data_IF_830763543190
#
_entry.id   IF_830763543190
#
_cell.length_a   1.000
_cell.length_b   1.000
_cell.length_c   1.000
_cell.angle_alpha   90.00
_cell.angle_beta   90.00
_cell.angle_gamma   90.00
#
_symmetry.space_group_name_H-M   'P 1'
#
loop_
_entity.id
_entity.type
_entity.pdbx_description
1 polymer ?
#
# COMPACT_ATOMS: atom_id res chain seq x y z
N UNK A 1 20.81 -12.87 13.74
CA UNK A 1 20.98 -11.83 13.23
C UNK A 1 21.25 -11.20 12.24
N UNK A 2 19.77 -10.90 11.41
CA UNK A 2 19.91 -11.12 10.09
C UNK A 2 20.68 -9.42 10.07
N UNK A 3 21.47 -9.61 9.22
CA UNK A 3 22.43 -8.13 8.86
C UNK A 3 22.20 -7.89 6.94
N UNK A 4 21.11 -7.09 7.36
CA UNK A 4 20.49 -6.19 5.76
C UNK A 4 21.76 -5.21 5.87
N UNK A 5 22.44 -5.67 4.85
CA UNK A 5 23.57 -4.70 4.24
C UNK A 5 23.28 -3.68 2.81
N UNK A 6 22.41 -3.26 3.34
CA UNK A 6 22.08 -1.98 2.01
C UNK A 6 22.99 -0.53 2.37
N UNK A 7 24.23 -0.18 1.44
CA UNK A 7 24.94 0.59 1.38
C UNK A 7 24.11 1.73 1.45
N UNK A 8 23.12 2.41 0.54
CA UNK A 8 22.38 3.14 0.67
C UNK A 8 21.37 3.54 1.40
N UNK A 9 21.97 4.75 2.51
CA UNK A 9 21.10 5.52 2.90
C UNK A 9 20.37 6.06 2.19
N UNK A 10 18.99 5.87 2.17
CA UNK A 10 17.60 6.48 1.67
C UNK A 10 17.10 7.07 2.98
N UNK A 11 17.04 8.29 2.88
CA UNK A 11 16.51 9.47 4.08
C UNK A 11 15.19 9.29 3.69
N UNK A 12 13.75 9.81 4.12
CA UNK A 12 12.56 10.40 4.35
C UNK A 12 13.02 11.61 4.27
N UNK A 13 11.96 12.13 3.54
CA UNK A 13 12.22 13.79 3.76
C UNK A 13 11.96 14.51 5.36
N UNK A 14 11.47 13.68 6.32
CA UNK A 14 11.84 14.24 8.02
C UNK A 14 13.18 13.65 8.69
N UNK A 15 14.10 13.04 7.40
CA UNK A 15 15.32 12.86 7.90
C UNK A 15 15.21 11.34 8.48
N UNK A 16 14.32 10.77 8.28
CA UNK A 16 14.32 9.21 9.18
C UNK A 16 14.80 8.03 8.39
N UNK A 17 15.76 7.52 8.54
CA UNK A 17 16.03 6.24 8.14
C UNK A 17 15.09 5.22 7.89
N UNK A 18 15.08 4.52 6.74
CA UNK A 18 14.24 3.30 7.14
C UNK A 18 14.72 2.26 8.41
N UNK A 19 15.73 2.22 8.57
CA UNK A 19 16.07 1.78 9.80
C UNK A 19 15.91 2.06 10.98
N UNK A 20 15.73 3.27 11.30
CA UNK A 20 15.15 3.75 12.32
C UNK A 20 13.90 3.77 12.62
N UNK A 21 13.17 3.82 11.44
CA UNK A 21 11.33 3.16 11.14
C UNK A 21 11.73 1.95 11.64
N UNK A 22 12.35 1.13 11.47
CA UNK A 22 11.55 -0.21 11.90
C UNK A 22 12.13 -0.89 13.40
N UNK A 23 13.47 0.09 13.73
CA UNK A 23 14.11 0.13 14.95
C UNK A 23 12.99 0.88 15.89
N UNK A 24 12.25 1.68 16.06
CA UNK A 24 11.17 2.38 16.62
C UNK A 24 9.75 1.54 16.76
N UNK A 25 9.64 0.67 15.71
CA UNK A 25 8.42 -0.58 15.63
C UNK A 25 8.79 -1.48 16.42
N UNK A 26 10.02 -1.88 16.61
CA UNK A 26 10.48 -3.07 17.22
C UNK A 26 10.59 -2.08 18.99
N UNK A 27 11.06 -1.30 19.13
CA UNK A 27 10.69 -0.86 20.20
C UNK A 27 9.29 -0.30 21.01
N UNK A 28 8.61 0.61 20.15
CA UNK A 28 7.53 0.87 20.91
C UNK A 28 6.20 -0.23 20.92
N UNK A 29 6.50 -1.68 20.09
CA UNK A 29 5.41 -2.58 21.09
C UNK A 29 5.83 -3.77 21.90
N UNK A 30 6.96 -2.91 22.71
CA UNK A 30 7.29 -4.19 23.97
C UNK A 30 7.85 -5.73 23.41
N UNK A 31 8.51 -5.39 22.14
CA UNK A 31 9.51 -6.43 22.17
C UNK A 31 9.16 -7.12 20.85
N UNK A 32 7.53 -7.24 20.63
CA UNK A 32 6.95 -8.42 19.84
C UNK A 32 7.14 -7.59 18.04
N UNK A 33 7.66 -8.49 17.27
CA UNK A 33 7.96 -8.03 16.05
C UNK A 33 6.43 -9.02 15.68
N UNK A 34 6.35 -8.57 14.17
CA UNK A 34 5.21 -9.21 13.29
C UNK A 34 5.31 -10.05 13.07
N UNK A 35 6.54 -11.43 12.64
CA UNK A 35 7.02 -12.72 12.78
C UNK A 35 6.29 -13.00 14.70
N UNK A 36 6.66 -12.86 15.26
CA UNK A 36 6.23 -13.35 16.89
C UNK A 36 4.90 -12.81 17.48
N UNK A 37 3.95 -12.23 16.69
CA UNK A 37 2.61 -11.40 16.57
C UNK A 37 1.81 -12.83 15.55
N UNK A 38 2.59 -13.50 14.58
CA UNK A 38 2.13 -13.88 13.52
C UNK A 38 2.03 -15.40 14.43
N UNK A 39 3.03 -15.87 14.56
CA UNK A 39 3.29 -17.05 15.79
C UNK A 39 2.31 -17.16 16.70
N UNK A 40 2.14 -16.40 17.49
CA UNK A 40 1.70 -16.61 18.53
C UNK A 40 -0.13 -16.66 18.16
N UNK A 41 -0.62 -15.89 17.28
CA UNK A 41 -1.82 -16.18 16.55
C UNK A 41 -2.01 -17.63 15.95
N UNK A 42 -1.23 -17.98 15.40
CA UNK A 42 -0.93 -19.29 15.06
C UNK A 42 -1.18 -20.32 16.19
N UNK A 43 -0.47 -20.24 17.40
CA UNK A 43 -0.26 -21.32 18.05
C UNK A 43 -1.80 -20.83 19.00
N UNK A 44 -2.39 -19.83 19.40
CA UNK A 44 -3.64 -19.68 20.21
C UNK A 44 -5.12 -20.36 19.49
N UNK A 45 -4.61 -20.69 18.35
CA UNK A 45 -5.79 -21.80 17.84
C UNK A 45 -6.68 -20.80 17.17
N UNK A 46 -6.28 -19.48 17.57
CA UNK A 46 -7.35 -18.69 16.56
C UNK A 46 -8.11 -19.16 15.21
N UNK A 47 -8.79 -19.85 15.49
CA UNK A 47 -9.88 -20.13 14.37
C UNK A 47 -9.71 -18.92 13.34
N UNK A 48 -8.65 -18.75 12.04
CA UNK A 48 -8.65 -18.00 11.10
C UNK A 48 -9.82 -17.51 10.66
N UNK A 49 -10.39 -16.33 11.35
CA UNK A 49 -11.96 -15.59 10.70
C UNK A 49 -11.73 -15.57 9.03
N UNK A 50 -12.51 -16.27 8.62
CA UNK A 50 -12.56 -15.83 7.31
C UNK A 50 -12.79 -14.32 6.46
N UNK A 51 -11.69 -14.13 6.10
CA UNK A 51 -11.30 -12.49 5.76
C UNK A 51 -11.02 -12.80 4.44
N UNK A 52 -11.87 -12.25 3.69
CA UNK A 52 -11.64 -11.56 2.06
C UNK A 52 -11.29 -10.07 2.21
N UNK A 53 -10.63 -9.96 1.07
CA UNK A 53 -9.87 -8.84 0.66
C UNK A 53 -10.68 -8.26 -0.60
N UNK A 54 -10.60 -6.73 -0.57
CA UNK A 54 -11.34 -6.48 -1.39
C UNK A 54 -10.21 -5.72 -2.45
N UNK A 55 -9.54 -5.86 -3.35
CA UNK A 55 -8.71 -5.27 -4.11
C UNK A 55 -8.98 -4.25 -5.23
N UNK A 56 -8.52 -3.52 -4.90
CA UNK A 56 -9.49 -2.63 -5.85
C UNK A 56 -8.29 -1.27 -6.63
N UNK A 57 -7.63 -1.60 -7.74
CA UNK A 57 -7.16 -0.82 -8.66
C UNK A 57 -7.33 0.26 -9.34
N UNK A 58 -6.97 1.31 -9.72
CA UNK A 58 -7.20 2.64 -10.04
C UNK A 58 -6.14 2.89 -11.26
N UNK A 59 -6.39 2.22 -11.80
CA UNK A 59 -5.54 2.16 -13.18
C UNK A 59 -5.52 3.48 -13.72
N UNK A 60 -4.55 3.98 -14.40
CA UNK A 60 -4.44 5.16 -14.77
C UNK A 60 -5.31 6.23 -14.89
N UNK A 61 -5.66 6.70 -14.13
CA UNK A 61 -6.98 8.16 -14.38
C UNK A 61 -6.74 8.43 -13.18
N UNK A 62 -7.61 8.43 -11.89
CA UNK A 62 -7.44 9.52 -10.65
C UNK A 62 -6.07 9.41 -10.14
N UNK A 63 -5.21 10.77 -10.37
CA UNK A 63 -4.24 11.07 -9.92
C UNK A 63 -4.40 11.17 -7.86
N UNK A 64 -2.67 11.21 -7.59
CA UNK A 64 -2.95 11.10 -5.98
C UNK A 64 -3.72 12.68 -5.36
N UNK A 65 -3.08 13.62 -6.38
CA UNK A 65 -3.95 14.84 -5.97
C UNK A 65 -5.03 14.84 -5.82
N UNK A 66 -5.85 14.28 -6.76
CA UNK A 66 -7.36 14.58 -6.65
C UNK A 66 -7.54 13.15 -5.84
N UNK A 67 -6.90 12.88 -4.99
CA UNK A 67 -7.96 11.60 -3.94
C UNK A 67 -7.20 11.68 -2.76
N UNK A 68 -6.41 11.17 -2.36
CA UNK A 68 -6.11 10.88 -0.94
C UNK A 68 -4.83 12.02 -0.52
N UNK A 69 -3.91 12.78 -1.41
CA UNK A 69 -2.99 13.23 -1.31
C UNK A 69 -2.73 14.95 -2.00
N UNK A 70 -3.89 15.78 -1.70
CA UNK A 70 -4.23 17.04 -2.15
C UNK A 70 -2.81 17.91 -1.92
N UNK A 71 -2.19 18.73 -2.43
CA UNK A 71 -1.25 19.57 -2.31
C UNK A 71 -1.51 20.83 -2.53
N UNK A 72 -2.12 21.38 -1.86
CA UNK A 72 -3.03 22.96 -1.64
C UNK A 72 -2.24 23.90 -1.83
N UNK A 73 -0.32 23.68 -1.01
CA UNK A 73 0.30 24.85 -1.10
C UNK A 73 1.32 24.28 -2.41
N UNK A 74 0.85 23.70 -3.23
CA UNK A 74 1.94 23.39 -4.32
C UNK A 74 1.54 24.46 -5.62
N UNK A 75 2.16 25.06 -6.48
CA UNK A 75 1.15 25.72 -8.08
C UNK A 75 0.62 25.31 -8.69
N UNK A 76 -0.43 25.82 -9.15
CA UNK A 76 -1.54 25.39 -10.20
C UNK A 76 -1.16 24.44 -11.13
N UNK A 77 -0.24 23.94 -11.28
CA UNK A 77 0.28 22.92 -12.25
C UNK A 77 0.67 21.95 -11.72
N UNK A 78 0.79 21.73 -10.40
CA UNK A 78 0.46 20.50 -9.72
C UNK A 78 -0.14 20.40 -8.80
N UNK A 79 -1.27 21.26 -8.21
CA UNK A 79 -2.17 20.88 -7.40
C UNK A 79 -2.91 20.33 -7.89
N UNK A 80 -3.43 20.42 -9.25
CA UNK A 80 -4.94 20.02 -9.99
C UNK A 80 -6.45 21.29 -9.28
N UNK A 81 -7.38 20.68 -10.06
CA UNK A 81 -8.23 21.38 -10.60
C UNK A 81 -9.00 21.60 -9.32
N UNK A 82 -8.99 20.30 -8.33
CA UNK A 82 -10.17 20.24 -7.18
C UNK A 82 -9.80 20.75 -6.30
N UNK A 83 -10.79 20.99 -5.03
CA UNK A 83 -10.37 21.78 -3.66
C UNK A 83 -10.15 20.77 -2.82
N UNK A 84 -10.39 21.35 -1.26
CA UNK A 84 -9.83 20.05 -0.30
C UNK A 84 -11.39 19.96 0.52
N UNK A 85 -11.17 19.12 1.08
CA UNK A 85 -12.26 18.56 2.24
C UNK A 85 -10.92 18.13 3.61
N UNK A 86 -11.59 18.69 4.99
CA UNK A 86 -11.15 18.69 6.00
C UNK A 86 -11.61 16.70 6.33
N UNK A 87 -10.77 16.08 6.73
CA UNK A 87 -11.04 14.67 7.11
C UNK A 87 -11.59 14.53 8.62
N UNK A 88 -11.74 13.50 9.20
CA UNK A 88 -12.53 13.45 10.57
C UNK A 88 -11.21 13.52 11.34
N UNK A 89 -9.51 13.55 10.97
CA UNK A 89 -8.36 13.94 11.31
C UNK A 89 -7.75 15.11 11.48
N UNK A 90 -7.00 15.60 12.64
CA UNK A 90 -6.52 17.33 12.38
C UNK A 90 -5.73 17.24 11.60
N UNK A 91 -5.26 18.24 10.67
CA UNK A 91 -4.16 18.54 9.70
C UNK A 91 -3.89 17.39 8.35
N UNK A 92 -5.40 16.69 8.54
CA UNK A 92 -5.22 15.64 7.66
C UNK A 92 -6.24 16.49 6.11
N UNK A 93 -6.11 16.33 4.71
CA UNK A 93 -7.05 16.95 3.96
C UNK A 93 -6.52 16.28 2.72
N UNK A 94 -8.15 15.65 2.03
CA UNK A 94 -8.40 14.79 0.65
C UNK A 94 -8.84 15.83 -0.08
N UNK A 95 -8.72 15.63 -1.63
CA UNK A 95 -9.37 16.04 -2.57
C UNK A 95 -11.27 16.11 -2.19
N UNK A 96 -11.34 17.39 -2.08
CA UNK A 96 -13.13 17.07 -2.50
C UNK A 96 -13.67 16.52 -3.16
N UNK A 97 -13.61 15.80 -3.86
CA UNK A 97 -14.16 14.72 -4.88
C UNK A 97 -14.18 13.56 -3.45
N UNK A 98 -13.31 13.27 -2.59
CA UNK A 98 -13.05 12.02 -1.73
C UNK A 98 -14.25 12.19 -0.61
N UNK A 99 -14.85 13.07 -0.53
CA UNK A 99 -15.89 14.07 0.45
C UNK A 99 -16.52 12.64 1.54
N UNK A 100 -16.93 11.17 0.94
CA UNK A 100 -17.12 9.91 1.79
C UNK A 100 -16.01 9.66 2.72
N UNK A 101 -14.96 9.27 1.88
CA UNK A 101 -13.70 8.66 2.62
C UNK A 101 -13.01 9.64 3.78
N UNK A 102 -13.18 11.10 3.26
CA UNK A 102 -12.97 12.03 4.57
C UNK A 102 -13.74 11.63 5.93
N UNK A 103 -14.91 11.27 5.49
CA UNK A 103 -16.22 11.00 6.93
C UNK A 103 -14.64 9.76 7.67
N UNK A 104 -14.27 8.99 6.98
CA UNK A 104 -14.02 7.79 7.68
C UNK A 104 -12.74 7.58 7.53
N UNK A 105 -11.41 8.44 7.53
CA UNK A 105 -9.98 8.52 7.09
C UNK A 105 -9.55 8.23 8.69
N UNK A 106 -10.12 7.95 9.64
CA UNK A 106 -9.24 7.10 11.01
C UNK A 106 -9.23 6.14 10.94
N UNK A 107 -9.91 5.12 10.05
CA UNK A 107 -10.35 3.62 9.66
C UNK A 107 -9.52 3.13 8.51
N UNK A 108 -8.64 4.66 7.60
CA UNK A 108 -8.16 4.49 6.66
C UNK A 108 -6.39 4.51 7.29
N UNK A 109 -5.85 3.36 6.63
CA UNK A 109 -4.16 3.39 6.64
C UNK A 109 -3.87 3.80 4.90
N UNK A 110 -3.28 5.57 4.94
CA UNK A 110 -2.53 5.48 3.74
C UNK A 110 -1.38 5.75 3.28
N UNK A 111 -0.68 5.36 2.51
CA UNK A 111 0.81 5.42 2.67
C UNK A 111 1.05 5.91 0.91
N UNK A 112 1.61 7.87 1.18
CA UNK A 112 1.68 8.48 0.35
C UNK A 112 3.20 8.33 -0.19
N UNK A 113 3.92 7.54 0.09
CA UNK A 113 5.16 7.45 -0.14
C UNK A 113 5.51 6.34 -1.36
N UNK A 114 4.84 5.61 -1.73
CA UNK A 114 5.05 5.01 -2.93
C UNK A 114 4.84 5.60 -4.30
N UNK A 115 5.93 5.10 -4.64
CA UNK A 115 6.72 5.42 -5.87
C UNK A 115 7.47 4.47 -6.70
N UNK A 116 7.43 4.53 -7.87
CA UNK A 116 8.29 4.07 -8.89
C UNK A 116 8.91 4.50 -10.34
N UNK A 117 9.87 4.05 -10.68
CA UNK A 117 10.15 5.13 -12.44
C UNK A 117 10.26 4.52 -13.32
N UNK A 118 8.45 3.70 -13.56
CA UNK A 118 8.01 3.43 -14.72
C UNK A 118 6.73 4.56 -15.41
N UNK A 119 7.06 4.79 -16.38
CA UNK A 119 5.74 5.65 -17.20
C UNK A 119 5.17 4.90 -17.86
N UNK A 120 5.24 3.57 -17.60
CA UNK A 120 4.45 3.04 -18.45
C UNK A 120 2.91 1.99 -18.32
N UNK A 121 1.99 1.89 -17.98
CA UNK A 121 0.92 1.46 -17.20
C UNK A 121 0.88 0.30 -17.42
N UNK A 122 1.41 -0.23 -18.36
CA UNK A 122 1.76 -2.12 -18.24
C UNK A 122 2.45 -2.74 -17.58
N UNK A 123 3.49 -1.67 -17.33
CA UNK A 123 4.67 -2.14 -16.25
C UNK A 123 4.39 -1.41 -15.10
N UNK A 124 4.03 -0.46 -14.73
CA UNK A 124 3.18 0.28 -13.63
C UNK A 124 2.40 -0.74 -12.83
N UNK A 125 1.40 -1.61 -13.65
CA UNK A 125 0.34 -2.01 -12.97
C UNK A 125 0.89 -3.45 -12.83
N UNK A 126 2.10 -3.70 -13.69
CA UNK A 126 2.48 -5.32 -13.19
C UNK A 126 3.14 -5.22 -11.69
N UNK A 127 4.18 -4.28 -11.58
CA UNK A 127 5.05 -4.07 -10.18
C UNK A 127 4.25 -3.63 -9.28
N UNK A 128 2.75 -2.91 -8.74
CA UNK A 128 2.19 -2.58 -7.62
C UNK A 128 1.18 -3.98 -7.88
N UNK A 129 1.23 -5.39 -8.75
CA UNK A 129 0.43 -6.04 -8.00
C UNK A 129 1.31 -7.50 -7.63
N UNK A 130 2.71 -7.05 -8.26
CA UNK A 130 3.37 -8.05 -7.75
C UNK A 130 5.14 -7.66 -7.17
N UNK A 131 4.98 -6.66 -7.31
CA UNK A 131 6.12 -6.17 -6.11
C UNK A 131 7.70 -6.02 -7.50
N UNK A 132 7.39 -6.81 -8.54
CA UNK A 132 8.42 -6.50 -9.72
C UNK A 132 8.46 -5.88 -11.24
N UNK A 133 9.35 -5.76 -11.18
CA UNK A 133 9.00 -4.73 -13.03
C UNK A 133 9.14 -6.30 -14.08
N UNK A 134 8.06 -5.74 -15.06
CA UNK A 134 7.91 -6.92 -15.97
C UNK A 134 9.36 -7.24 -16.65
N UNK A 135 9.36 -8.49 -17.42
CA UNK A 135 10.29 -9.00 -17.76
C UNK A 135 9.88 -8.79 -19.35
N UNK A 136 10.98 -8.73 -20.33
CA UNK A 136 10.17 -8.79 -21.57
C UNK A 136 9.85 -7.41 -22.54
N UNK A 137 8.94 -7.86 -23.62
CA UNK A 137 8.55 -6.55 -24.16
C UNK A 137 7.37 -6.08 -23.35
N UNK A 138 6.56 -5.03 -24.00
CA UNK A 138 5.43 -4.04 -23.76
C UNK A 138 4.17 -5.29 -24.25
N UNK A 139 3.35 -5.47 -23.60
CA UNK A 139 2.49 -6.53 -24.10
C UNK A 139 2.85 -7.85 -24.29
N UNK A 140 3.78 -7.99 -23.23
CA UNK A 140 3.92 -9.33 -23.44
C UNK A 140 3.05 -10.32 -22.24
N UNK A 141 3.32 -11.30 -21.86
CA UNK A 141 2.93 -12.01 -20.66
C UNK A 141 3.66 -11.72 -19.08
N UNK A 142 3.11 -12.06 -18.41
CA UNK A 142 3.18 -10.98 -17.18
C UNK A 142 4.11 -12.15 -16.65
N UNK A 143 5.23 -12.10 -16.18
CA UNK A 143 6.29 -12.18 -15.54
C UNK A 143 6.38 -13.28 -14.33
N UNK A 144 5.56 -12.29 -13.02
CA UNK A 144 5.34 -12.85 -11.91
C UNK A 144 3.56 -12.80 -11.84
N UNK A 145 3.50 -13.71 -10.98
CA UNK A 145 2.29 -13.85 -10.40
C UNK A 145 1.41 -12.63 -9.30
N UNK A 146 0.32 -11.56 -9.76
CA UNK A 146 -0.21 -10.84 -8.97
C UNK A 146 -0.95 -11.45 -7.18
N UNK A 147 -0.59 -10.56 -6.17
CA UNK A 147 -0.46 -11.04 -5.22
C UNK A 147 -1.98 -11.44 -4.95
N UNK A 148 -3.01 -11.49 -5.48
CA UNK A 148 -4.58 -12.11 -5.56
C UNK A 148 -4.01 -13.60 -5.78
N UNK A 149 -3.47 -13.76 -7.28
CA UNK A 149 -3.38 -15.55 -7.71
C UNK A 149 -2.43 -16.06 -6.46
N UNK A 150 -1.86 -15.38 -6.40
CA UNK A 150 -0.61 -16.45 -5.28
C UNK A 150 -1.37 -16.24 -4.15
N UNK A 151 -2.19 -15.16 -3.51
CA UNK A 151 -3.14 -16.00 -2.45
C UNK A 151 -4.40 -16.48 -2.88
N UNK A 152 -4.88 -16.59 -3.49
CA UNK A 152 -6.02 -17.73 -4.10
C UNK A 152 -5.09 -19.27 -4.43
N UNK A 153 -4.10 -19.08 -4.93
CA UNK A 153 -3.05 -20.34 -5.23
C UNK A 153 -2.81 -21.28 -3.86
N UNK A 154 -2.52 -19.75 -2.69
CA UNK A 154 -2.47 -20.95 -1.06
C UNK A 154 -3.33 -21.10 -0.07
N UNK A 155 -4.44 -20.53 -0.32
CA UNK A 155 -5.75 -20.19 0.69
C UNK A 155 -6.93 -20.96 0.11
N UNK A 156 -6.83 -21.08 -1.23
CA UNK A 156 -7.98 -21.65 -2.02
C UNK A 156 -9.57 -20.57 -1.70
N UNK A 157 -10.30 -20.68 -2.07
CA UNK A 157 -11.61 -19.95 -2.04
C UNK A 157 -12.56 -20.25 -0.88
N UNK A 158 -12.86 -18.87 0.19
CA UNK A 158 -13.59 -19.06 1.07
C UNK A 158 -15.09 -19.66 0.83
N UNK A 159 -15.89 -19.65 -0.14
CA UNK A 159 -16.73 -20.28 -0.11
C UNK A 159 -16.70 -21.08 -1.92
N UNK A 160 -17.08 -22.34 -2.15
CA UNK A 160 -17.38 -23.15 -3.28
C UNK A 160 -17.70 -22.38 -4.13
N UNK A 161 -18.85 -21.92 -4.11
CA UNK A 161 -19.63 -21.07 -4.77
C UNK A 161 -19.06 -19.72 -5.68
N UNK A 162 -18.22 -19.14 -5.09
CA UNK A 162 -17.32 -18.24 -5.63
C UNK A 162 -15.95 -18.50 -5.98
N UNK A 163 -14.85 -17.90 -7.23
CA UNK A 163 -13.88 -17.80 -7.40
C UNK A 163 -13.07 -17.38 -6.40
N UNK A 164 -11.86 -17.97 -6.15
CA UNK A 164 -11.18 -17.17 -4.85
C UNK A 164 -10.19 -16.28 -5.11
N UNK A 165 -10.31 -15.75 -7.12
CA UNK A 165 -10.09 -14.66 -7.55
C UNK A 165 -10.34 -14.11 -8.86
#
# INVERSE_FOLDING_TARGET
>A
MIKLIDNKQTTFCDGQTRRSFLQAGFLGLGGLTLPQLLHARAEAGASAKKTSVIYIELTGGPTQFETYDPKPEAPSEYRGPFGIVKTNLPGVHFSELMKEQAKVADKLAIIRSIHHTSSSHDTSSHLTQTGYYKIGRKGGKNSFPAIASTTAMLKGANSPDVPPY
#
